data_IF_325199996123
#
_entry.id   IF_325199996123
#
_cell.length_a   1.000
_cell.length_b   1.000
_cell.length_c   1.000
_cell.angle_alpha   90.00
_cell.angle_beta   90.00
_cell.angle_gamma   90.00
#
_symmetry.space_group_name_H-M   'P 1'
#
loop_
_entity.id
_entity.type
_entity.pdbx_description
1 polymer ?
#
# COMPACT_ATOMS: atom_id res chain seq x y z
N UNK A 1 38.32 -73.26 28.81
CA UNK A 1 38.36 -71.83 28.51
C UNK A 1 38.26 -71.41 27.37
N UNK A 2 37.55 -70.10 27.21
CA UNK A 2 37.37 -69.29 26.34
C UNK A 2 35.56 -69.07 26.37
N UNK A 3 34.93 -68.62 26.99
CA UNK A 3 34.57 -66.86 27.36
C UNK A 3 33.58 -66.96 26.49
N UNK A 4 32.17 -66.16 27.52
CA UNK A 4 31.08 -65.72 27.83
C UNK A 4 31.48 -64.13 26.80
N UNK A 5 29.78 -64.35 25.65
CA UNK A 5 29.21 -62.91 25.50
C UNK A 5 27.98 -62.59 25.54
N UNK A 6 26.84 -62.20 26.45
CA UNK A 6 25.69 -61.95 26.28
C UNK A 6 25.59 -61.06 25.32
N UNK A 7 24.84 -61.25 24.50
CA UNK A 7 24.33 -59.66 23.49
C UNK A 7 23.19 -59.02 23.74
N UNK A 8 24.15 -57.64 24.60
CA UNK A 8 22.55 -56.78 25.25
C UNK A 8 22.57 -56.01 23.77
N UNK A 9 21.27 -55.98 24.04
CA UNK A 9 20.16 -55.55 23.11
C UNK A 9 20.01 -54.44 23.58
N UNK A 10 20.24 -53.11 22.72
CA UNK A 10 20.05 -51.92 23.12
C UNK A 10 18.98 -51.16 22.38
N UNK A 11 17.44 -51.32 23.57
CA UNK A 11 16.26 -51.28 23.04
C UNK A 11 16.47 -49.25 22.82
N UNK A 12 16.45 -48.76 21.55
CA UNK A 12 16.46 -47.46 20.80
C UNK A 12 15.16 -47.09 21.14
N UNK A 13 14.64 -46.56 22.18
CA UNK A 13 13.26 -45.85 22.71
C UNK A 13 13.41 -44.66 21.18
N UNK A 14 12.32 -44.33 20.38
CA UNK A 14 12.49 -42.96 19.38
C UNK A 14 11.73 -42.06 20.44
N UNK A 15 12.62 -40.89 20.67
CA UNK A 15 12.73 -40.26 20.99
C UNK A 15 11.39 -39.30 20.12
N UNK A 16 10.16 -39.40 20.97
CA UNK A 16 9.24 -38.36 20.03
C UNK A 16 9.64 -36.80 20.69
N UNK A 17 10.67 -36.18 19.64
CA UNK A 17 10.85 -34.89 19.80
C UNK A 17 9.67 -34.13 19.28
N UNK A 18 8.82 -33.84 21.11
CA UNK A 18 8.25 -32.89 20.77
C UNK A 18 8.55 -31.58 20.52
N UNK A 19 8.49 -31.24 18.67
CA UNK A 19 8.80 -29.81 18.13
C UNK A 19 8.24 -28.86 19.36
N UNK A 20 8.29 -27.95 20.15
CA UNK A 20 7.57 -27.38 20.81
C UNK A 20 7.56 -26.15 19.69
N UNK A 21 5.99 -26.14 19.64
CA UNK A 21 5.56 -24.78 18.65
C UNK A 21 5.60 -23.61 19.56
N UNK A 22 6.82 -22.89 19.16
CA UNK A 22 7.21 -21.40 19.96
C UNK A 22 6.41 -20.70 19.59
N UNK A 23 5.19 -20.28 20.24
CA UNK A 23 4.58 -19.34 20.69
C UNK A 23 5.11 -17.93 20.17
N UNK A 24 4.53 -16.52 19.15
CA UNK A 24 5.38 -15.76 19.55
C UNK A 24 5.60 -15.17 20.83
N UNK A 25 6.97 -14.75 21.44
CA UNK A 25 6.98 -14.41 23.04
C UNK A 25 6.70 -12.53 22.93
N UNK A 26 6.00 -12.06 23.93
CA UNK A 26 6.29 -11.02 24.25
C UNK A 26 7.27 -10.41 25.35
N UNK A 27 8.08 -9.39 24.20
CA UNK A 27 9.14 -8.66 25.40
C UNK A 27 7.91 -8.62 26.56
N UNK A 28 9.23 -8.11 28.10
CA UNK A 28 8.79 -7.51 28.96
C UNK A 28 8.41 -6.42 28.79
N UNK A 29 7.39 -6.05 29.81
CA UNK A 29 6.07 -5.18 29.71
C UNK A 29 6.81 -3.54 29.90
N UNK A 30 8.21 -3.17 30.26
CA UNK A 30 8.66 -1.97 30.15
C UNK A 30 9.91 -1.77 28.85
N UNK A 31 10.13 -2.73 28.63
CA UNK A 31 10.47 -2.71 27.04
C UNK A 31 9.38 -2.66 25.82
N UNK A 32 8.25 -3.58 26.41
CA UNK A 32 7.16 -3.50 25.28
C UNK A 32 6.34 -1.62 25.54
N UNK A 33 6.39 -1.32 26.23
CA UNK A 33 5.62 -0.12 26.59
C UNK A 33 6.24 1.24 25.60
N UNK A 34 8.12 0.75 25.88
CA UNK A 34 8.62 2.13 25.60
C UNK A 34 8.91 1.72 24.06
N UNK A 35 8.48 0.63 23.63
CA UNK A 35 8.62 0.08 22.07
C UNK A 35 7.59 0.71 21.47
N UNK A 36 5.86 0.60 22.25
CA UNK A 36 4.65 0.68 21.43
C UNK A 36 4.20 1.88 22.35
N UNK A 37 5.30 3.49 22.95
CA UNK A 37 5.21 4.45 23.25
C UNK A 37 4.51 5.29 22.28
N UNK A 38 3.37 6.04 21.69
CA UNK A 38 3.19 7.17 20.86
C UNK A 38 3.83 7.48 20.01
N UNK A 39 4.41 7.33 18.43
CA UNK A 39 5.04 7.94 17.48
C UNK A 39 4.51 9.55 17.59
N UNK A 40 5.66 10.56 17.67
CA UNK A 40 5.43 11.83 16.67
C UNK A 40 4.39 11.59 15.61
N UNK A 41 3.40 12.53 15.65
CA UNK A 41 2.01 12.69 14.95
C UNK A 41 2.53 12.89 13.50
N UNK A 42 2.49 12.41 12.03
CA UNK A 42 2.71 13.51 10.68
C UNK A 42 1.82 14.83 10.87
N UNK A 43 2.70 15.96 10.50
CA UNK A 43 1.61 17.17 10.11
C UNK A 43 1.38 17.39 8.42
N UNK A 44 0.56 18.02 8.41
CA UNK A 44 -0.04 18.43 6.77
C UNK A 44 -0.40 19.69 6.77
N UNK A 45 0.45 20.39 6.49
CA UNK A 45 -0.25 21.91 6.79
C UNK A 45 -0.86 22.42 4.91
N UNK A 46 -1.72 23.30 5.67
CA UNK A 46 -2.62 23.37 4.20
C UNK A 46 -1.66 24.73 3.23
N UNK A 47 -1.80 25.14 2.20
CA UNK A 47 -0.92 26.01 1.30
C UNK A 47 -1.07 27.41 1.97
N UNK A 48 -2.28 27.65 2.64
CA UNK A 48 -2.30 29.20 3.40
C UNK A 48 -1.49 29.30 4.86
N UNK A 49 -1.60 28.11 5.29
CA UNK A 49 -1.02 27.72 6.34
C UNK A 49 -1.58 27.85 7.81
N UNK A 50 -2.76 28.24 7.54
CA UNK A 50 -4.21 28.24 8.66
C UNK A 50 -4.98 26.95 9.11
N UNK A 51 -4.15 25.91 8.24
CA UNK A 51 -5.30 24.91 8.72
C UNK A 51 -4.25 23.93 8.85
N UNK A 52 -4.18 22.51 9.65
CA UNK A 52 -2.97 21.39 9.80
C UNK A 52 -4.13 20.13 9.72
N UNK A 53 -4.10 19.23 9.11
CA UNK A 53 -3.49 17.90 9.75
C UNK A 53 -3.09 17.64 10.12
N UNK A 54 -3.69 16.76 11.48
CA UNK A 54 -2.13 16.08 12.38
C UNK A 54 -3.15 14.48 12.20
N UNK A 55 -1.88 13.99 11.10
CA UNK A 55 -2.18 12.03 11.37
C UNK A 55 -1.93 11.21 12.29
N UNK A 56 -2.07 10.35 12.90
CA UNK A 56 -1.36 10.01 14.06
C UNK A 56 -1.10 8.51 13.10
N UNK A 57 0.42 8.38 13.58
CA UNK A 57 1.35 6.89 12.84
C UNK A 57 1.25 6.10 14.02
N UNK A 58 1.18 4.82 12.99
CA UNK A 58 1.79 3.68 14.23
C UNK A 58 3.34 3.14 13.20
N UNK A 59 3.85 2.99 14.55
CA UNK A 59 5.60 2.79 14.09
C UNK A 59 5.75 1.24 13.72
N UNK A 60 4.95 0.40 13.93
CA UNK A 60 5.34 -1.14 13.79
C UNK A 60 3.48 -1.40 13.26
N UNK A 61 4.06 -2.40 11.87
CA UNK A 61 3.22 -3.06 10.93
C UNK A 61 2.83 -4.49 11.95
N UNK A 62 1.82 -5.22 12.22
CA UNK A 62 1.01 -6.11 12.48
C UNK A 62 2.04 -7.10 12.10
N UNK A 63 1.90 -8.75 12.32
CA UNK A 63 2.44 -9.51 11.69
C UNK A 63 1.63 -10.30 10.36
N UNK A 64 -0.16 -9.77 10.49
CA UNK A 64 -0.85 -9.84 9.32
C UNK A 64 -0.10 -8.82 8.47
N UNK A 65 0.17 -7.95 8.54
CA UNK A 65 0.04 -6.89 7.50
C UNK A 65 1.28 -7.54 6.56
N UNK A 66 2.84 -8.01 7.61
CA UNK A 66 4.16 -8.02 7.08
C UNK A 66 4.13 -9.36 6.34
N UNK A 67 3.24 -10.31 7.10
CA UNK A 67 2.91 -11.08 5.92
C UNK A 67 1.90 -11.30 4.31
N UNK A 68 1.38 -10.05 4.17
CA UNK A 68 0.92 -10.20 3.20
C UNK A 68 1.56 -10.41 2.05
N UNK A 69 1.01 -10.64 0.46
CA UNK A 69 2.10 -10.96 -0.54
C UNK A 69 2.76 -9.62 -1.13
N UNK A 70 3.46 -9.49 -2.12
CA UNK A 70 4.63 -8.73 -2.45
C UNK A 70 4.93 -9.29 -3.17
N UNK A 71 4.59 -8.70 -4.79
CA UNK A 71 5.27 -8.60 -5.78
C UNK A 71 6.03 -7.70 -6.03
N UNK A 72 7.32 -8.48 -6.96
CA UNK A 72 8.90 -7.06 -6.63
C UNK A 72 8.86 -7.29 -8.13
N UNK A 73 8.36 -6.05 -9.37
CA UNK A 73 8.17 -6.15 -10.71
C UNK A 73 9.01 -4.80 -10.99
N UNK A 74 9.82 -4.59 -11.56
CA UNK A 74 10.61 -3.54 -12.11
C UNK A 74 11.11 -2.31 -11.34
N UNK A 75 11.87 -2.84 -9.81
CA UNK A 75 12.08 -2.15 -8.86
C UNK A 75 10.79 -1.72 -8.01
N UNK A 76 9.13 -1.77 -8.49
CA UNK A 76 8.42 -1.79 -7.26
C UNK A 76 8.27 -2.71 -6.63
N UNK A 77 7.69 -2.89 -5.52
CA UNK A 77 7.16 -3.28 -4.33
C UNK A 77 5.71 -3.49 -4.31
N UNK A 78 4.85 -4.37 -4.88
CA UNK A 78 3.60 -4.49 -4.70
C UNK A 78 2.63 -5.30 -3.86
N UNK A 79 1.75 -4.84 -3.14
CA UNK A 79 0.77 -5.56 -2.97
C UNK A 79 -0.25 -6.12 -3.99
N UNK A 80 -0.63 -8.02 -4.39
CA UNK A 80 -1.63 -8.00 -5.28
C UNK A 80 -2.88 -7.86 -5.03
N UNK A 81 -3.00 -7.84 -3.53
CA UNK A 81 -4.50 -8.08 -2.65
C UNK A 81 -5.03 -6.22 -2.64
N UNK A 82 -4.11 -5.13 -3.02
CA UNK A 82 -4.68 -3.73 -2.44
C UNK A 82 -4.37 -2.93 -4.16
N UNK A 83 -3.51 -3.25 -4.62
CA UNK A 83 -3.06 -2.84 -6.17
C UNK A 83 -2.49 -1.44 -5.50
N UNK A 84 -1.65 -1.22 -4.77
CA UNK A 84 -0.86 -0.23 -4.40
C UNK A 84 0.92 -0.68 -3.74
N UNK A 85 1.32 -0.24 -3.31
CA UNK A 85 2.69 -0.55 -2.71
C UNK A 85 2.52 -1.59 -1.25
N UNK A 86 3.36 -2.38 -1.43
CA UNK A 86 3.57 -3.56 -0.23
C UNK A 86 3.75 -2.86 1.14
N UNK A 87 4.24 -1.81 1.44
CA UNK A 87 4.98 -0.95 2.06
C UNK A 87 5.03 0.33 2.52
N UNK A 88 4.10 0.60 2.83
CA UNK A 88 3.39 2.15 2.95
C UNK A 88 3.32 2.29 4.99
N UNK A 89 3.57 3.40 5.47
CA UNK A 89 3.35 3.99 6.82
C UNK A 89 2.34 4.38 6.57
N UNK A 90 0.99 4.01 7.62
CA UNK A 90 0.15 4.36 7.20
C UNK A 90 -0.36 4.97 8.55
N UNK A 91 -0.97 6.27 8.53
CA UNK A 91 -1.86 7.28 9.73
C UNK A 91 -3.07 6.25 9.78
N UNK A 92 -3.06 6.11 11.37
CA UNK A 92 -4.08 5.77 11.61
C UNK A 92 -5.35 5.65 12.23
N UNK A 93 -5.26 7.64 11.81
CA UNK A 93 -6.16 8.76 12.66
C UNK A 93 -5.72 9.89 12.14
N UNK A 94 -6.76 10.66 12.10
CA UNK A 94 -7.03 12.07 11.76
C UNK A 94 -7.02 13.07 12.54
N UNK A 95 -6.59 14.40 13.04
CA UNK A 95 -7.46 15.19 13.53
C UNK A 95 -7.23 16.63 12.74
N UNK A 96 -7.58 17.73 12.80
CA UNK A 96 -7.58 19.44 12.10
C UNK A 96 -7.81 20.15 12.95
N UNK A 97 -6.61 20.81 13.12
CA UNK A 97 -6.24 22.13 13.56
C UNK A 97 -6.31 23.38 12.82
N UNK A 98 -6.91 24.25 13.64
CA UNK A 98 -7.05 25.87 12.69
C UNK A 98 -5.84 26.61 13.69
N UNK A 99 -5.09 27.68 13.05
CA UNK A 99 -3.64 28.15 13.00
C UNK A 99 -4.26 29.82 13.38
N UNK A 100 -3.75 30.36 14.14
CA UNK A 100 -3.04 30.28 15.53
C UNK A 100 -4.17 29.33 16.29
N UNK A 101 -3.60 28.71 17.52
CA UNK A 101 -4.23 28.49 18.36
C UNK A 101 -5.39 27.99 18.82
N UNK A 102 -6.24 26.81 17.58
CA UNK A 102 -6.97 26.45 17.24
C UNK A 102 -7.23 24.80 18.31
N UNK A 103 -8.45 24.37 18.87
CA UNK A 103 -8.78 23.17 19.21
C UNK A 103 -8.13 22.06 18.21
N UNK A 104 -7.97 20.84 18.76
CA UNK A 104 -7.17 20.04 17.87
C UNK A 104 -8.97 19.11 17.86
N UNK A 105 -9.71 19.25 16.48
CA UNK A 105 -10.90 18.51 16.62
C UNK A 105 -10.48 17.10 15.78
N UNK A 106 -11.29 15.90 15.93
CA UNK A 106 -11.29 14.52 14.75
C UNK A 106 -11.80 14.67 13.73
N UNK A 107 -10.69 14.11 12.69
CA UNK A 107 -12.04 13.72 11.64
C UNK A 107 -13.15 12.85 11.61
N UNK A 108 -14.25 13.03 11.53
CA UNK A 108 -15.41 12.07 11.62
C UNK A 108 -15.54 11.26 10.26
N UNK A 109 -15.81 10.45 10.47
CA UNK A 109 -16.59 9.47 9.09
C UNK A 109 -15.39 8.64 8.71
N UNK A 110 -13.85 8.63 9.17
CA UNK A 110 -13.30 7.78 9.13
C UNK A 110 -13.49 6.29 10.04
N UNK A 111 -13.27 5.17 9.07
CA UNK A 111 -13.24 3.70 9.30
C UNK A 111 -12.33 3.67 10.76
N UNK A 112 -12.46 2.79 11.54
CA UNK A 112 -11.80 2.28 12.63
C UNK A 112 -10.73 2.11 11.94
N UNK A 113 -9.58 2.27 12.62
CA UNK A 113 -8.02 1.46 12.40
C UNK A 113 -7.70 1.88 10.83
N UNK A 114 -8.32 3.22 9.94
CA UNK A 114 -7.84 3.98 9.18
C UNK A 114 -6.34 3.73 8.38
N UNK A 115 -6.52 3.37 7.35
CA UNK A 115 -5.25 3.07 6.69
C UNK A 115 -4.95 4.12 6.04
N UNK A 116 -4.49 5.80 6.35
CA UNK A 116 -4.40 6.61 5.40
C UNK A 116 -3.02 7.35 4.65
N UNK A 117 -3.28 7.14 3.92
CA UNK A 117 -1.79 7.74 2.74
C UNK A 117 -2.12 9.10 1.92
N UNK A 118 -1.18 9.30 1.29
CA UNK A 118 -0.94 10.39 0.48
C UNK A 118 -2.06 12.11 0.49
N UNK A 119 -1.96 12.65 2.07
CA UNK A 119 -2.59 13.57 1.96
C UNK A 119 -2.48 14.65 1.25
N UNK A 120 -3.26 15.23 0.59
CA UNK A 120 -3.33 16.37 -0.41
C UNK A 120 -4.39 17.45 -0.26
N UNK A 121 -3.94 18.50 -0.01
CA UNK A 121 -5.06 19.87 0.48
C UNK A 121 -5.60 20.29 -1.26
N UNK A 122 -6.81 20.72 -1.22
CA UNK A 122 -7.23 21.19 -2.37
C UNK A 122 -6.36 23.01 -2.42
N UNK A 123 -6.52 23.21 -3.23
CA UNK A 123 -5.86 24.37 -3.67
C UNK A 123 -6.64 25.55 -3.50
N UNK A 124 -7.70 25.51 -3.04
CA UNK A 124 -8.41 26.50 -2.33
C UNK A 124 -8.20 26.28 -0.96
N UNK A 125 -7.72 25.03 -0.17
CA UNK A 125 -7.37 24.65 1.58
C UNK A 125 -8.87 24.15 1.93
N UNK A 126 -10.01 23.91 1.18
CA UNK A 126 -11.37 24.01 2.10
C UNK A 126 -11.56 22.15 1.84
N UNK A 127 -10.98 21.09 1.25
CA UNK A 127 -10.88 19.97 1.32
C UNK A 127 -9.21 19.48 1.55
N UNK A 128 -9.15 18.27 2.12
CA UNK A 128 -8.11 16.99 2.16
C UNK A 128 -8.28 15.92 1.37
N UNK A 129 -7.84 15.53 0.30
CA UNK A 129 -8.13 14.36 -0.40
C UNK A 129 -7.26 13.65 0.33
N UNK A 130 -7.15 12.17 0.31
CA UNK A 130 -5.76 11.01 0.72
C UNK A 130 -6.65 10.03 0.43
N UNK A 131 -5.46 8.77 0.21
CA UNK A 131 -6.20 7.22 -0.03
C UNK A 131 -6.20 6.82 1.27
N UNK A 132 -7.36 5.86 0.89
CA UNK A 132 -7.59 4.93 2.01
C UNK A 132 -7.46 3.62 2.22
N UNK A 133 -6.57 2.50 2.61
CA UNK A 133 -6.37 1.11 2.07
C UNK A 133 -7.08 0.61 2.97
N UNK A 134 -8.27 -0.05 2.35
CA UNK A 134 -8.96 -1.41 2.65
C UNK A 134 -8.27 -2.97 2.41
N UNK A 135 -8.31 -3.31 3.70
CA UNK A 135 -7.74 -4.37 3.89
C UNK A 135 -8.38 -5.63 2.81
N UNK A 136 -8.28 -6.21 2.65
CA UNK A 136 -8.76 -7.67 2.23
C UNK A 136 -9.03 -8.69 3.75
N UNK A 137 -10.19 -9.22 3.54
CA UNK A 137 -11.01 -9.57 4.52
C UNK A 137 -11.70 -11.07 3.92
N UNK A 138 -12.00 -12.21 4.78
CA UNK A 138 -13.06 -13.12 3.81
C UNK A 138 -14.08 -13.13 3.72
N UNK A 139 -14.25 -12.73 2.52
CA UNK A 139 -15.38 -12.29 1.32
C UNK A 139 -14.69 -10.97 0.58
N UNK A 140 -14.45 -10.17 0.89
CA UNK A 140 -13.98 -9.22 0.18
C UNK A 140 -12.65 -8.97 -0.42
N UNK A 141 -12.69 -8.41 -1.82
CA UNK A 141 -10.83 -8.29 -2.22
C UNK A 141 -10.63 -7.35 -1.56
N UNK A 142 -8.87 -6.24 -1.01
CA UNK A 142 -8.49 -5.39 -0.41
C UNK A 142 -8.82 -4.23 -2.07
N UNK A 143 -8.18 -3.21 -1.63
CA UNK A 143 -8.54 -1.91 -2.50
C UNK A 143 -7.89 -0.52 -1.28
N UNK A 144 -7.91 0.07 -2.31
CA UNK A 144 -7.31 1.47 -1.95
C UNK A 144 -8.22 2.17 -2.73
N UNK A 145 -8.69 3.38 -1.50
CA UNK A 145 -9.95 4.13 -2.09
C UNK A 145 -9.51 5.67 -2.19
N UNK A 146 -10.31 6.75 -2.45
CA UNK A 146 -10.33 7.97 -2.78
C UNK A 146 -11.34 8.50 -1.44
N UNK A 147 -10.73 9.28 -0.86
CA UNK A 147 -11.70 9.76 0.06
C UNK A 147 -11.00 11.35 0.59
N UNK A 148 -11.98 12.37 1.34
CA UNK A 148 -11.67 13.27 0.99
C UNK A 148 -12.42 14.11 2.15
N UNK A 149 -11.45 14.66 3.02
CA UNK A 149 -12.33 15.31 4.02
C UNK A 149 -12.51 16.88 3.92
N UNK A 150 -13.97 17.71 4.60
CA UNK A 150 -14.63 18.97 4.16
C UNK A 150 -13.83 19.64 5.75
N UNK A 151 -12.98 20.74 5.37
CA UNK A 151 -12.54 21.52 7.04
C UNK A 151 -13.67 22.61 7.91
N UNK A 152 -14.52 22.84 6.86
CA UNK A 152 -15.85 23.12 7.55
C UNK A 152 -16.09 22.29 8.31
N UNK A 153 -16.54 21.35 8.19
CA UNK A 153 -17.25 20.32 8.72
C UNK A 153 -16.34 19.42 9.81
N UNK A 154 -15.15 19.20 9.30
CA UNK A 154 -14.17 18.13 9.88
C UNK A 154 -15.08 16.50 9.68
N UNK A 155 -15.72 16.17 8.42
CA UNK A 155 -16.59 15.23 8.31
C UNK A 155 -15.80 14.63 7.04
N UNK A 156 -14.78 13.61 6.94
CA UNK A 156 -14.35 12.84 5.69
C UNK A 156 -15.60 11.90 5.67
N UNK A 157 -15.25 11.47 3.92
CA UNK A 157 -16.46 10.62 2.96
C UNK A 157 -15.56 10.04 1.77
N UNK A 158 -15.74 8.74 1.69
CA UNK A 158 -15.09 7.95 0.15
C UNK A 158 -16.25 8.55 -0.89
N UNK A 159 -14.91 8.84 -1.36
CA UNK A 159 -14.91 10.07 -2.92
C UNK A 159 -15.48 9.27 -4.15
N UNK A 160 -14.98 8.12 -4.78
CA UNK A 160 -14.95 7.69 -6.02
C UNK A 160 -15.27 6.13 -5.32
N UNK A 161 -15.87 5.21 -6.22
CA UNK A 161 -16.73 3.96 -6.29
C UNK A 161 -15.70 3.29 -6.55
N UNK A 162 -14.93 3.42 -7.79
CA UNK A 162 -13.63 2.52 -8.46
C UNK A 162 -12.72 2.85 -7.46
N UNK A 163 -11.84 1.29 -7.28
CA UNK A 163 -10.51 1.80 -6.15
C UNK A 163 -9.49 1.99 -7.00
N UNK A 164 -8.78 3.27 -6.63
CA UNK A 164 -7.32 3.66 -6.92
C UNK A 164 -6.62 2.67 -7.60
N UNK A 165 -5.49 3.01 -8.68
CA UNK A 165 -4.22 2.53 -8.74
C UNK A 165 -3.25 2.82 -7.82
N UNK A 166 -2.41 3.00 -7.45
CA UNK A 166 -1.33 3.21 -6.64
C UNK A 166 -0.27 2.34 -6.69
N UNK A 167 0.54 1.50 -7.60
CA UNK A 167 1.25 0.97 -7.67
C UNK A 167 2.58 1.83 -8.14
N UNK A 168 2.65 3.17 -8.70
CA UNK A 168 3.15 4.31 -8.24
C UNK A 168 3.17 5.29 -7.26
N UNK A 169 2.76 4.92 -6.46
CA UNK A 169 2.10 5.86 -5.00
C UNK A 169 1.39 7.01 -5.64
N UNK A 170 1.10 7.60 -5.03
CA UNK A 170 0.16 9.04 -4.86
C UNK A 170 -0.72 8.75 -6.19
N UNK A 171 -1.79 8.03 -6.20
CA UNK A 171 -2.98 7.87 -7.15
C UNK A 171 -3.50 8.93 -8.27
N UNK A 172 -3.55 10.06 -7.11
CA UNK A 172 -4.29 11.35 -7.62
C UNK A 172 -3.76 12.72 -7.61
N UNK A 173 -4.51 13.43 -7.80
CA UNK A 173 -3.97 15.16 -8.03
C UNK A 173 -5.46 16.29 -8.33
N UNK A 174 -4.88 17.10 -7.21
CA UNK A 174 -6.11 17.93 -7.69
C UNK A 174 -5.31 19.15 -8.86
N UNK A 175 -6.95 19.16 -9.62
CA UNK A 175 -7.00 20.06 -10.72
C UNK A 175 -7.77 21.88 -9.83
N UNK A 176 -6.72 22.63 -10.58
CA UNK A 176 -6.36 23.89 -10.40
C UNK A 176 -7.91 24.85 -9.74
N UNK A 177 -9.13 23.91 -10.56
CA UNK A 177 -10.36 24.43 -10.21
C UNK A 177 -11.01 24.20 -8.51
N UNK A 178 -10.34 23.26 -7.81
CA UNK A 178 -10.51 23.14 -6.20
C UNK A 178 -11.82 21.83 -6.08
N UNK A 179 -12.62 21.63 -7.30
CA UNK A 179 -14.00 20.74 -7.74
C UNK A 179 -13.71 20.10 -8.31
N UNK A 180 -12.55 19.16 -8.60
CA UNK A 180 -12.34 18.27 -9.49
C UNK A 180 -10.58 17.43 -9.41
N UNK A 181 -10.66 16.24 -9.42
CA UNK A 181 -9.44 15.60 -8.96
C UNK A 181 -9.15 14.30 -10.33
N UNK A 182 -7.97 14.31 -10.59
CA UNK A 182 -7.62 13.58 -11.16
C UNK A 182 -7.28 12.39 -10.75
N UNK A 183 -7.31 11.20 -11.43
CA UNK A 183 -7.39 9.96 -10.24
C UNK A 183 -6.97 8.73 -11.21
N UNK A 184 -5.89 7.71 -10.90
CA UNK A 184 -5.62 6.66 -11.74
C UNK A 184 -6.51 5.68 -10.97
N UNK A 185 -7.24 4.64 -11.38
CA UNK A 185 -8.46 3.68 -10.93
C UNK A 185 -7.59 2.97 -11.25
N UNK A 186 -7.88 1.09 -11.15
CA UNK A 186 -8.05 -0.04 -11.69
C UNK A 186 -9.13 -0.04 -12.93
N UNK A 187 -8.65 -0.03 -14.04
CA UNK A 187 -9.47 -0.43 -15.04
C UNK A 187 -10.59 -1.44 -14.63
N UNK A 188 -11.92 -0.79 -15.50
CA UNK A 188 -13.37 -1.52 -14.92
C UNK A 188 -13.08 -2.79 -15.85
N UNK A 189 -13.50 -4.19 -15.72
CA UNK A 189 -13.53 -5.21 -16.23
C UNK A 189 -11.51 -5.86 -16.34
N UNK A 190 -11.09 -5.50 -15.62
CA UNK A 190 -9.95 -5.73 -15.85
C UNK A 190 -9.15 -7.88 -15.92
N UNK A 191 -10.44 -8.20 -15.29
CA UNK A 191 -10.42 -9.38 -15.27
C UNK A 191 -9.52 -9.92 -13.90
N UNK A 192 -8.93 -11.68 -14.10
CA UNK A 192 -7.85 -12.23 -13.19
C UNK A 192 -6.18 -11.58 -13.27
N UNK A 193 -5.66 -11.87 -12.40
CA UNK A 193 -3.87 -11.72 -12.89
C UNK A 193 -3.56 -12.93 -13.04
N UNK A 194 -2.85 -12.64 -14.22
CA UNK A 194 -1.50 -13.53 -15.30
C UNK A 194 -1.77 -14.18 -14.21
N UNK A 195 -1.41 -15.99 -14.73
CA UNK A 195 -0.63 -17.08 -14.13
C UNK A 195 0.71 -16.57 -13.35
N UNK A 196 1.38 -16.44 -12.99
CA UNK A 196 3.07 -15.94 -12.30
C UNK A 196 3.54 -17.41 -12.21
N UNK A 197 3.16 -18.60 -12.51
CA UNK A 197 3.94 -20.03 -12.92
C UNK A 197 3.47 -19.91 -14.39
N UNK A 198 2.90 -19.69 -15.46
CA UNK A 198 2.74 -20.03 -16.71
C UNK A 198 4.12 -20.15 -17.36
N UNK A 199 4.46 -22.25 -17.52
CA UNK A 199 5.02 -22.72 -18.38
C UNK A 199 6.02 -21.50 -19.56
N UNK A 200 7.35 -21.23 -19.19
CA UNK A 200 7.88 -20.66 -20.49
C UNK A 200 7.78 -21.23 -21.55
N UNK A 201 7.07 -19.52 -22.46
CA UNK A 201 6.85 -20.04 -23.75
C UNK A 201 8.14 -19.99 -25.06
N UNK A 202 8.94 -19.61 -24.36
CA UNK A 202 10.70 -19.92 -24.85
C UNK A 202 11.75 -19.42 -23.73
N UNK A 203 12.82 -18.99 -24.18
CA UNK A 203 14.23 -18.84 -23.15
C UNK A 203 13.44 -16.72 -23.05
N UNK A 204 13.78 -16.50 -21.66
CA UNK A 204 14.28 -15.53 -21.38
C UNK A 204 15.11 -14.89 -22.14
N UNK A 205 14.95 -14.25 -22.84
CA UNK A 205 15.83 -12.84 -23.67
C UNK A 205 15.91 -11.28 -23.11
N UNK A 206 16.82 -11.01 -22.83
CA UNK A 206 17.75 -9.54 -22.41
C UNK A 206 18.40 -9.20 -23.08
N UNK A 207 17.98 -7.99 -24.03
CA UNK A 207 19.08 -7.05 -24.45
C UNK A 207 19.97 -6.11 -24.19
N UNK A 208 20.95 -6.12 -24.10
CA UNK A 208 21.56 -4.39 -23.57
C UNK A 208 21.55 -3.17 -24.18
N UNK A 209 21.30 -3.03 -25.12
CA UNK A 209 21.11 -1.74 -25.64
C UNK A 209 22.54 -1.83 -27.29
N UNK A 210 22.26 -2.95 -27.80
CA UNK A 210 23.26 -3.17 -29.35
C UNK A 210 24.98 -3.91 -28.27
N UNK A 211 25.17 -4.34 -27.40
CA UNK A 211 26.61 -4.72 -26.44
C UNK A 211 27.11 -3.98 -25.92
N UNK A 212 26.77 -2.41 -26.09
CA UNK A 212 27.79 -1.92 -25.45
C UNK A 212 28.08 -2.01 -24.11
N UNK A 213 29.12 -1.81 -23.36
CA UNK A 213 29.43 -1.91 -22.12
C UNK A 213 29.23 -0.71 -21.35
N UNK A 214 27.95 -0.65 -20.71
CA UNK A 214 27.14 0.31 -20.36
C UNK A 214 27.56 0.01 -17.94
N UNK A 215 27.98 0.72 -17.74
CA UNK A 215 28.47 1.11 -16.24
C UNK A 215 26.97 0.88 -15.70
N UNK A 216 25.61 0.52 -15.92
CA UNK A 216 24.34 0.21 -15.54
C UNK A 216 24.03 0.06 -13.86
N UNK A 217 23.43 1.07 -13.11
CA UNK A 217 23.38 0.65 -11.73
C UNK A 217 22.60 -0.34 -11.10
N UNK A 218 23.18 -1.43 -10.74
CA UNK A 218 22.82 -2.36 -9.76
C UNK A 218 21.44 -2.27 -9.47
N UNK A 219 20.16 -1.99 -10.68
CA UNK A 219 18.84 -2.33 -9.65
C UNK A 219 17.87 -3.69 -9.01
N UNK A 220 18.07 -3.58 -7.82
CA UNK A 220 17.18 -4.64 -7.88
C UNK A 220 16.05 -4.87 -8.16
N UNK A 221 14.88 -6.07 -8.05
CA UNK A 221 13.80 -6.55 -8.70
C UNK A 221 13.21 -6.12 -9.89
N UNK A 222 14.35 -6.36 -10.54
CA UNK A 222 14.51 -6.15 -12.31
C UNK A 222 13.17 -6.90 -12.60
N UNK A 223 12.75 -6.49 -13.71
CA UNK A 223 11.82 -7.98 -14.67
C UNK A 223 12.52 -8.89 -15.22
N UNK A 224 12.47 -10.34 -15.01
CA UNK A 224 13.53 -11.30 -15.11
C UNK A 224 12.81 -12.26 -16.38
N UNK A 225 11.77 -12.24 -16.62
CA UNK A 225 10.90 -13.22 -17.47
C UNK A 225 9.58 -12.43 -18.15
N UNK A 226 8.73 -12.73 -19.04
CA UNK A 226 7.66 -12.82 -20.10
C UNK A 226 6.24 -12.52 -19.11
N UNK A 227 6.86 -13.58 -17.95
CA UNK A 227 5.56 -13.54 -16.98
C UNK A 227 5.60 -12.30 -15.67
N UNK A 228 6.89 -11.85 -15.49
CA UNK A 228 6.98 -10.92 -14.75
C UNK A 228 5.93 -9.58 -16.12
N UNK A 229 6.73 -9.31 -16.98
CA UNK A 229 5.99 -8.47 -17.64
C UNK A 229 4.92 -8.32 -17.53
N UNK A 230 3.84 -9.46 -17.80
CA UNK A 230 2.41 -9.81 -17.82
C UNK A 230 1.77 -9.33 -16.49
N UNK A 231 2.78 -9.35 -14.90
CA UNK A 231 2.25 -9.17 -13.93
C UNK A 231 2.17 -7.53 -14.18
N UNK A 232 3.55 -7.36 -14.72
CA UNK A 232 3.83 -5.69 -13.96
C UNK A 232 2.84 -4.94 -15.17
N UNK A 233 2.49 -5.13 -16.56
CA UNK A 233 1.46 -4.63 -17.25
C UNK A 233 0.19 -4.22 -16.88
N UNK A 234 -0.28 -5.59 -16.34
CA UNK A 234 -1.67 -5.84 -15.36
C UNK A 234 -1.94 -4.69 -13.97
N UNK A 235 -1.00 -5.03 -13.19
CA UNK A 235 -1.02 -4.47 -12.06
C UNK A 235 -0.96 -2.47 -12.45
N UNK A 236 0.26 -2.07 -13.28
CA UNK A 236 0.62 -1.07 -13.60
C UNK A 236 -0.49 -0.73 -14.71
N UNK A 237 -1.41 -0.76 -15.18
CA UNK A 237 -2.48 -0.25 -16.34
C UNK A 237 -3.37 0.19 -15.29
N UNK A 238 -3.32 1.65 -15.59
CA UNK A 238 -4.69 2.41 -14.73
C UNK A 238 -5.54 2.68 -15.98
N UNK A 239 -6.96 3.45 -15.26
CA UNK A 239 -7.96 4.16 -15.93
C UNK A 239 -7.71 5.52 -15.88
N UNK A 240 -7.34 6.33 -16.21
CA UNK A 240 -6.98 7.96 -16.17
C UNK A 240 -8.55 8.29 -16.06
N UNK A 241 -9.28 9.07 -15.06
CA UNK A 241 -11.09 9.90 -14.47
C UNK A 241 -10.65 10.92 -13.91
N UNK A 242 -11.41 11.77 -14.20
CA UNK A 242 -11.57 12.63 -13.64
C UNK A 242 -12.86 12.77 -12.80
N UNK A 243 -12.80 13.37 -11.57
CA UNK A 243 -13.39 12.97 -10.37
C UNK A 243 -14.10 14.41 -10.10
N UNK A 244 -15.23 14.83 -9.83
CA UNK A 244 -15.65 15.99 -9.30
C UNK A 244 -16.35 15.53 -7.74
N UNK A 245 -15.66 16.81 -7.15
CA UNK A 245 -16.20 16.76 -5.71
C UNK A 245 -17.09 16.14 -5.03
N UNK A 246 -18.03 16.99 -6.17
CA UNK A 246 -19.67 17.14 -5.28
C UNK A 246 -20.42 15.99 -5.13
N UNK A 247 -19.98 14.80 -6.05
CA UNK A 247 -21.33 13.62 -6.00
C UNK A 247 -20.00 12.50 -6.09
N UNK A 248 -18.43 12.68 -6.47
CA UNK A 248 -17.86 11.54 -6.54
C UNK A 248 -18.04 11.03 -8.15
N UNK A 249 -18.66 11.59 -9.18
CA UNK A 249 -18.69 11.39 -10.42
C UNK A 249 -17.58 11.20 -10.82
N UNK A 250 -17.55 10.38 -11.83
CA UNK A 250 -16.13 9.74 -12.32
C UNK A 250 -16.10 9.68 -14.16
N UNK A 251 -15.44 10.53 -14.85
CA UNK A 251 -15.20 10.32 -16.35
C UNK A 251 -14.15 10.05 -16.88
N UNK A 252 -14.26 8.85 -17.53
CA UNK A 252 -12.50 8.22 -18.01
C UNK A 252 -12.32 9.10 -18.82
N UNK A 253 -10.78 9.45 -19.03
CA UNK A 253 -10.19 9.90 -19.65
C UNK A 253 -9.21 9.54 -20.67
N UNK A 254 -9.53 9.35 -22.07
CA UNK A 254 -8.63 8.46 -23.18
C UNK A 254 -8.31 6.73 -22.68
N UNK A 255 -7.83 5.98 -23.16
CA UNK A 255 -7.49 4.67 -22.35
C UNK A 255 -6.88 4.29 -21.79
N UNK A 256 -7.22 3.13 -21.10
CA UNK A 256 -6.19 2.57 -20.12
C UNK A 256 -4.81 2.23 -20.53
N UNK A 257 -4.01 3.04 -19.61
CA UNK A 257 -2.48 2.24 -19.93
C UNK A 257 -1.61 2.65 -19.12
N UNK A 258 -0.24 2.45 -18.86
CA UNK A 258 0.40 2.49 -17.72
C UNK A 258 1.66 4.01 -18.01
N UNK A 259 0.09 4.61 -16.80
CA UNK A 259 0.22 5.51 -16.15
C UNK A 259 1.42 6.32 -14.98
N UNK A 260 2.49 6.26 -15.28
CA UNK A 260 3.47 6.71 -13.73
C UNK A 260 3.31 8.09 -13.35
N UNK A 261 2.71 8.96 -13.89
CA UNK A 261 2.19 10.15 -13.49
C UNK A 261 1.44 10.60 -14.26
N UNK A 262 0.46 11.72 -13.31
CA UNK A 262 -0.12 12.68 -14.26
C UNK A 262 -0.20 14.18 -13.61
N UNK A 263 -0.13 14.97 -14.31
CA UNK A 263 -0.17 16.38 -13.70
C UNK A 263 -1.20 17.07 -14.42
N UNK A 264 -2.38 17.95 -14.42
CA UNK A 264 -3.33 18.60 -14.91
C UNK A 264 -2.36 19.99 -14.90
N UNK A 265 -2.60 20.50 -16.35
CA UNK A 265 -1.81 21.57 -17.23
C UNK A 265 -2.76 22.36 -16.34
N UNK A 266 -1.96 23.85 -16.23
CA UNK A 266 -2.31 25.05 -15.68
C UNK A 266 -3.64 25.35 -16.99
#
# INVERSE_FOLDING_TARGET
MKHFLPALALLVAPALAMAQETQYQQPPAAIRDLLLAPPTPRLSLAGDGRTMAILAVQDFPTIAELSQPELRLAGLRLNPRTNGPSRVSYAVGMQVKRLPGGAETPVQGLPAQARISSPSWSPDNQHLAFALTVPATDGSPGRVELWVADVATNAARRLLAAPLNDVFGSSFEWVSDSRSLLARTVPAGRGPAPAADAAPTGPAVQETGGGKKSGARTYQDLLKNPADERLFEYYATAQLVRVQLADGAAQPLGQPGVLRSVSPSP
#
